data_IF_727421651827
#
_entry.id   IF_727421651827
#
_cell.length_a   1.000
_cell.length_b   1.000
_cell.length_c   1.000
_cell.angle_alpha   90.00
_cell.angle_beta   90.00
_cell.angle_gamma   90.00
#
_symmetry.space_group_name_H-M   'P 1'
#
loop_
_entity.id
_entity.type
_entity.pdbx_description
1 polymer ?
#
# COMPACT_ATOMS: atom_id res chain seq x y z
N UNK A 1 12.45 -40.14 -43.52
CA UNK A 1 12.89 -41.12 -42.15
C UNK A 1 12.75 -39.97 -41.29
N UNK A 2 11.84 -41.00 -40.25
CA UNK A 2 11.15 -40.58 -38.97
C UNK A 2 12.31 -41.15 -37.67
N UNK A 3 13.13 -40.80 -37.11
CA UNK A 3 12.24 -41.19 -35.65
C UNK A 3 12.01 -39.54 -34.60
N UNK A 4 11.70 -39.61 -33.62
CA UNK A 4 11.06 -40.53 -32.38
C UNK A 4 10.33 -40.36 -31.23
N UNK A 5 9.17 -39.66 -30.60
CA UNK A 5 9.35 -40.16 -29.25
C UNK A 5 9.90 -39.98 -27.64
N UNK A 6 10.38 -39.41 -26.84
CA UNK A 6 10.20 -39.84 -25.64
C UNK A 6 10.29 -38.57 -24.50
N UNK A 7 8.47 -38.94 -23.67
CA UNK A 7 8.21 -38.41 -22.98
C UNK A 7 9.25 -38.85 -21.65
N UNK A 8 8.93 -37.95 -20.76
CA UNK A 8 9.50 -38.01 -19.49
C UNK A 8 9.03 -37.61 -18.86
N UNK A 9 7.99 -38.43 -17.97
CA UNK A 9 7.64 -37.61 -16.77
C UNK A 9 8.89 -38.53 -15.52
N UNK A 10 9.41 -37.52 -14.64
CA UNK A 10 10.10 -37.89 -13.36
C UNK A 10 9.34 -36.84 -12.28
N UNK A 11 8.65 -36.93 -11.67
CA UNK A 11 8.70 -37.64 -10.20
C UNK A 11 9.28 -36.38 -8.86
N UNK A 12 8.18 -36.44 -8.20
CA UNK A 12 8.17 -36.03 -6.71
C UNK A 12 9.32 -36.41 -5.66
N UNK A 13 10.45 -35.06 -5.34
CA UNK A 13 11.02 -35.48 -4.01
C UNK A 13 10.82 -34.52 -2.86
N UNK A 14 10.28 -34.87 -2.00
CA UNK A 14 10.58 -33.51 -0.56
C UNK A 14 11.81 -34.22 -0.08
N UNK A 15 12.76 -33.05 0.32
CA UNK A 15 13.49 -33.05 1.85
C UNK A 15 12.90 -32.19 2.81
N UNK A 16 12.74 -32.15 3.83
CA UNK A 16 13.09 -33.16 5.13
C UNK A 16 12.94 -33.50 6.23
N UNK A 17 12.82 -34.26 6.97
CA UNK A 17 11.95 -34.39 8.50
C UNK A 17 13.54 -33.69 9.23
N UNK A 18 13.12 -33.22 10.00
CA UNK A 18 14.55 -32.82 10.95
C UNK A 18 13.97 -33.00 12.64
N UNK A 19 14.38 -34.57 12.96
CA UNK A 19 14.08 -34.58 14.39
C UNK A 19 15.35 -33.86 14.89
N UNK A 20 14.38 -33.06 16.03
CA UNK A 20 15.38 -32.92 17.75
C UNK A 20 14.59 -33.36 18.77
N UNK A 21 15.41 -34.22 19.10
CA UNK A 21 15.79 -34.43 20.27
C UNK A 21 14.68 -34.17 21.42
N UNK A 22 15.22 -35.26 22.08
CA UNK A 22 14.87 -36.28 23.58
C UNK A 22 15.59 -34.95 24.60
N UNK A 23 14.40 -34.58 25.49
CA UNK A 23 14.96 -34.08 26.87
C UNK A 23 13.89 -34.61 27.54
N UNK A 24 14.80 -35.65 28.66
CA UNK A 24 13.81 -36.26 29.41
C UNK A 24 14.58 -36.21 30.78
N UNK A 25 13.81 -35.50 31.91
CA UNK A 25 14.44 -35.35 33.40
C UNK A 25 12.81 -33.98 33.60
N UNK A 26 12.53 -34.44 34.38
CA UNK A 26 12.88 -35.82 35.80
C UNK A 26 10.68 -35.22 36.63
N UNK A 27 10.94 -36.93 37.03
CA UNK A 27 9.63 -37.20 37.96
C UNK A 27 10.29 -36.50 39.59
N UNK A 28 9.47 -35.24 39.71
CA UNK A 28 9.35 -35.80 41.35
C UNK A 28 7.72 -35.60 41.69
N UNK A 29 7.06 -36.52 42.19
CA UNK A 29 5.92 -36.93 42.28
C UNK A 29 4.91 -36.16 44.15
N UNK A 30 4.11 -35.15 44.19
CA UNK A 30 3.66 -35.30 45.43
C UNK A 30 2.29 -34.26 45.19
N UNK A 31 1.31 -35.36 46.37
CA UNK A 31 -0.46 -35.11 45.72
C UNK A 31 -0.71 -33.88 46.93
N UNK A 32 -1.84 -33.28 46.25
CA UNK A 32 -2.85 -32.12 47.42
C UNK A 32 -2.35 -30.42 47.40
N UNK A 33 -3.40 -30.05 46.67
CA UNK A 33 -3.67 -28.72 46.70
C UNK A 33 -3.95 -27.84 45.16
N UNK A 34 -5.79 -27.49 45.60
CA UNK A 34 -5.83 -26.26 45.23
C UNK A 34 -6.41 -26.02 43.45
N UNK A 35 -7.29 -25.76 42.79
CA UNK A 35 -8.06 -25.22 42.03
C UNK A 35 -7.47 -24.40 41.15
N UNK A 36 -7.65 -24.27 39.66
CA UNK A 36 -8.23 -23.48 38.98
C UNK A 36 -8.67 -23.94 37.64
N UNK A 37 -9.95 -23.53 36.75
CA UNK A 37 -10.39 -24.07 35.23
C UNK A 37 -9.72 -23.07 34.35
N UNK A 38 -9.18 -24.32 33.33
CA UNK A 38 -8.71 -23.61 32.30
C UNK A 38 -9.75 -22.85 31.80
N UNK A 39 -9.76 -21.63 30.99
CA UNK A 39 -10.61 -21.22 29.72
C UNK A 39 -9.87 -21.92 28.73
N UNK A 40 -10.47 -22.59 27.84
CA UNK A 40 -10.62 -22.76 26.37
C UNK A 40 -9.82 -21.59 25.59
N UNK A 41 -9.29 -21.34 25.44
CA UNK A 41 -8.50 -20.60 24.08
C UNK A 41 -9.02 -20.65 22.97
N UNK A 42 -10.41 -20.03 22.98
CA UNK A 42 -10.94 -19.87 21.91
C UNK A 42 -9.79 -19.13 20.71
N UNK A 43 -9.45 -19.46 19.22
CA UNK A 43 -10.01 -18.41 18.42
C UNK A 43 -8.96 -17.18 17.90
N UNK A 44 -9.08 -16.91 16.93
CA UNK A 44 -8.43 -15.77 16.16
C UNK A 44 -6.74 -15.25 16.33
N UNK A 45 -6.52 -15.98 15.75
CA UNK A 45 -5.25 -15.06 14.95
C UNK A 45 -5.85 -13.71 14.78
N UNK A 46 -5.01 -12.65 14.92
CA UNK A 46 -5.49 -11.35 15.36
C UNK A 46 -5.27 -11.22 13.85
N UNK A 47 -6.09 -10.75 13.24
CA UNK A 47 -6.48 -9.78 12.40
C UNK A 47 -5.93 -8.50 12.41
N UNK A 48 -5.00 -7.82 12.56
CA UNK A 48 -3.73 -7.12 12.91
C UNK A 48 -5.03 -5.54 12.20
N UNK A 49 -5.49 -5.20 13.46
CA UNK A 49 -6.47 -4.36 13.14
C UNK A 49 -6.35 -3.57 12.42
N UNK A 50 -6.48 -3.52 11.01
CA UNK A 50 -5.85 -2.26 9.70
C UNK A 50 -6.05 -0.71 10.20
N UNK A 51 -5.08 -0.09 10.67
CA UNK A 51 -6.02 1.48 10.87
C UNK A 51 -6.70 1.99 10.38
N UNK A 52 -7.72 2.78 11.00
CA UNK A 52 -8.64 3.32 10.08
C UNK A 52 -8.34 4.37 9.18
N UNK A 53 -8.44 4.67 8.35
CA UNK A 53 -8.52 5.48 7.00
C UNK A 53 -8.68 6.93 7.32
N UNK A 54 -7.71 8.08 7.46
CA UNK A 54 -8.12 9.49 8.02
C UNK A 54 -9.43 10.09 7.55
N UNK A 55 -9.81 10.50 8.41
CA UNK A 55 -11.28 11.77 8.44
C UNK A 55 -10.41 13.36 8.28
N UNK A 56 -9.85 13.44 8.76
CA UNK A 56 -9.37 14.59 9.48
C UNK A 56 -8.41 15.56 8.67
N UNK A 57 -7.77 16.54 8.28
CA UNK A 57 -6.83 17.30 7.27
C UNK A 57 -5.71 16.64 7.61
N UNK A 58 -5.56 17.14 9.20
CA UNK A 58 -3.76 16.73 9.95
C UNK A 58 -3.97 15.25 10.12
N UNK A 59 -5.12 14.57 9.93
CA UNK A 59 -4.45 13.46 10.14
C UNK A 59 -3.99 12.63 8.72
N UNK A 60 -4.50 12.87 7.47
CA UNK A 60 -4.18 12.68 6.18
C UNK A 60 -2.57 13.37 5.96
N UNK A 61 -2.41 14.46 6.67
CA UNK A 61 -0.95 14.37 6.26
C UNK A 61 -0.30 13.76 7.03
N UNK A 62 -0.33 13.80 8.54
CA UNK A 62 0.41 12.67 9.30
C UNK A 62 0.48 11.26 8.87
N UNK A 63 -1.14 10.77 8.32
CA UNK A 63 -0.62 9.77 8.01
C UNK A 63 0.49 9.18 6.90
N UNK A 64 -0.06 10.36 5.49
CA UNK A 64 0.80 10.34 4.42
C UNK A 64 2.80 10.52 4.95
N UNK A 65 2.64 11.43 5.88
CA UNK A 65 4.06 11.71 6.21
C UNK A 65 4.66 10.45 6.82
N UNK A 66 4.46 9.89 7.78
CA UNK A 66 4.38 8.79 8.46
C UNK A 66 4.64 7.41 7.31
N UNK A 67 3.90 7.55 6.96
CA UNK A 67 3.96 6.08 5.33
C UNK A 67 5.40 6.04 4.89
N UNK A 68 5.76 7.63 4.62
CA UNK A 68 6.50 7.57 3.55
C UNK A 68 7.85 7.66 4.07
N UNK A 69 7.75 8.23 5.34
CA UNK A 69 8.99 7.71 6.44
C UNK A 69 9.30 6.24 6.99
N UNK A 70 8.14 5.49 7.06
CA UNK A 70 8.34 3.85 7.37
C UNK A 70 8.30 3.26 6.08
N UNK A 71 8.48 3.30 5.17
CA UNK A 71 8.32 2.84 3.53
C UNK A 71 6.80 1.83 3.87
N UNK A 72 6.19 2.36 4.12
CA UNK A 72 4.87 1.29 4.57
C UNK A 72 3.34 1.46 2.76
N UNK A 73 4.30 0.66 2.15
CA UNK A 73 3.63 0.78 0.97
C UNK A 73 2.44 0.22 1.70
N UNK A 74 1.73 -0.27 2.00
CA UNK A 74 0.12 -1.08 2.49
C UNK A 74 -0.91 0.06 3.53
N UNK A 75 -0.04 0.94 3.73
CA UNK A 75 -0.93 2.04 4.26
C UNK A 75 -1.04 3.02 2.61
N UNK A 76 -0.64 2.84 1.57
CA UNK A 76 -0.60 3.76 0.10
C UNK A 76 -1.68 2.90 -0.38
N UNK A 77 -1.19 1.45 -0.60
CA UNK A 77 -2.48 0.31 -1.30
C UNK A 77 -4.04 0.66 -0.29
N UNK A 78 -4.03 1.14 0.69
CA UNK A 78 -4.85 1.18 1.26
C UNK A 78 -5.39 2.60 1.15
N UNK A 79 -4.68 3.20 1.20
CA UNK A 79 -5.11 5.31 0.92
C UNK A 79 -5.86 5.30 -0.55
N UNK A 80 -4.72 4.72 -1.25
CA UNK A 80 -5.06 5.25 -2.75
C UNK A 80 -6.68 4.15 -3.53
N UNK A 81 -7.39 5.26 -3.76
CA UNK A 81 -8.87 4.90 -4.64
C UNK A 81 -7.86 3.73 -5.83
N UNK A 82 -8.42 2.28 -5.96
CA UNK A 82 -7.97 1.94 -7.17
C UNK A 82 -8.84 1.77 -8.38
N UNK A 83 -10.03 2.58 -7.97
CA UNK A 83 -11.04 1.78 -8.83
C UNK A 83 -10.96 2.74 -10.06
N UNK A 84 -11.15 1.75 -11.38
CA UNK A 84 -11.09 1.63 -12.97
C UNK A 84 -9.52 1.76 -12.98
N UNK A 85 -8.48 0.98 -12.19
CA UNK A 85 -7.26 1.44 -12.49
C UNK A 85 -7.22 -0.32 -12.85
N UNK A 86 -5.83 -0.46 -14.07
CA UNK A 86 -5.25 -1.98 -14.33
C UNK A 86 -4.30 -2.30 -13.23
N UNK A 87 -3.59 -3.50 -13.25
CA UNK A 87 -2.99 -3.72 -12.55
C UNK A 87 -1.50 -3.07 -12.84
N UNK A 88 -1.04 -2.94 -14.13
CA UNK A 88 0.10 -1.76 -14.79
C UNK A 88 0.14 -0.55 -13.65
N UNK A 89 -1.00 0.42 -14.29
CA UNK A 89 -1.30 1.23 -13.95
C UNK A 89 -0.72 1.25 -12.22
N UNK A 90 -1.33 0.17 -11.37
CA UNK A 90 -1.18 0.08 -9.76
C UNK A 90 -0.18 -0.17 -9.62
N UNK A 91 0.88 -0.89 -10.09
CA UNK A 91 2.69 -0.97 -10.14
C UNK A 91 3.00 0.38 -10.70
N UNK A 92 2.78 0.84 -11.59
CA UNK A 92 3.58 2.07 -11.93
C UNK A 92 3.38 3.32 -10.42
N UNK A 93 2.21 3.25 -10.16
CA UNK A 93 2.17 4.33 -9.31
C UNK A 93 2.27 4.11 -7.78
N UNK A 94 2.51 2.59 -7.04
CA UNK A 94 3.34 2.40 -5.98
C UNK A 94 4.86 2.54 -6.60
N UNK A 95 5.14 2.79 -7.45
CA UNK A 95 6.70 2.76 -7.60
C UNK A 95 7.27 4.33 -7.80
N UNK A 96 6.27 4.93 -8.29
CA UNK A 96 6.42 6.51 -7.85
C UNK A 96 6.32 7.02 -6.63
N UNK A 97 5.22 6.15 -5.65
CA UNK A 97 4.86 6.48 -4.39
C UNK A 97 6.36 6.04 -3.71
N UNK A 98 7.04 5.21 -4.03
CA UNK A 98 8.11 3.81 -3.38
C UNK A 98 9.31 5.27 -4.05
N UNK A 99 9.91 6.50 -4.94
CA UNK A 99 10.60 6.84 -5.52
C UNK A 99 10.50 8.42 -4.32
N UNK A 100 9.54 8.36 -3.17
CA UNK A 100 8.94 9.20 -2.11
C UNK A 100 10.27 8.73 -0.96
N UNK A 101 9.74 7.54 -0.75
CA UNK A 101 10.17 6.97 0.45
C UNK A 101 11.54 6.92 0.89
N UNK A 102 11.62 7.27 2.32
CA UNK A 102 13.09 7.55 3.08
C UNK A 102 13.80 8.62 3.06
N UNK A 103 12.92 10.02 2.38
CA UNK A 103 13.80 11.05 1.49
C UNK A 103 12.92 12.01 3.17
N UNK A 104 13.98 12.76 3.53
CA UNK A 104 13.37 13.74 4.68
C UNK A 104 12.68 14.75 4.18
N UNK A 105 11.58 15.01 4.95
CA UNK A 105 10.56 15.66 4.28
C UNK A 105 10.64 17.11 5.29
N UNK A 106 10.71 18.24 4.72
CA UNK A 106 10.74 19.83 4.75
C UNK A 106 9.43 20.17 5.26
N UNK A 107 8.28 19.63 4.45
CA UNK A 107 7.12 20.67 4.98
C UNK A 107 5.81 19.13 4.10
N UNK A 108 4.90 19.37 4.46
CA UNK A 108 3.90 18.65 4.07
C UNK A 108 2.32 19.05 4.45
N UNK A 109 1.45 19.75 3.58
CA UNK A 109 0.32 20.31 3.45
C UNK A 109 -1.00 20.06 2.53
N UNK A 110 -2.11 19.79 2.95
CA UNK A 110 -3.40 20.00 1.80
C UNK A 110 -3.85 21.37 1.65
N UNK A 111 -3.68 21.54 0.42
CA UNK A 111 -4.37 22.59 -0.03
C UNK A 111 -5.34 22.42 -0.96
N UNK A 112 -6.43 23.73 -1.11
CA UNK A 112 -7.37 23.22 -2.02
C UNK A 112 -6.82 23.25 -3.76
N UNK A 113 -7.14 21.89 -4.23
CA UNK A 113 -6.78 21.94 -5.32
C UNK A 113 -7.48 23.41 -6.29
N UNK A 114 -6.64 24.00 -7.28
CA UNK A 114 -6.87 24.93 -8.24
C UNK A 114 -7.65 24.45 -8.79
N UNK A 115 -9.09 25.64 -9.39
CA UNK A 115 -9.79 25.12 -10.47
C UNK A 115 -9.75 24.53 -11.70
N UNK A 116 -8.60 24.75 -12.23
CA UNK A 116 -8.03 24.52 -13.61
C UNK A 116 -6.70 23.25 -13.42
N UNK A 117 -6.23 23.16 -11.93
CA UNK A 117 -5.60 22.19 -11.81
C UNK A 117 -5.85 20.61 -12.83
N UNK A 118 -6.41 20.41 -13.28
CA UNK A 118 -6.65 19.51 -13.99
C UNK A 118 -6.69 19.29 -15.42
N UNK A 119 -7.28 20.85 -15.74
CA UNK A 119 -7.71 21.15 -17.24
C UNK A 119 -6.11 20.47 -18.43
N UNK A 120 -4.82 20.83 -18.24
CA UNK A 120 -4.02 20.06 -18.77
C UNK A 120 -3.74 18.30 -19.11
N UNK A 121 -4.21 18.06 -17.86
CA UNK A 121 -4.33 15.94 -17.50
C UNK A 121 -5.64 15.80 -18.80
N UNK A 122 -6.76 16.25 -18.34
CA UNK A 122 -7.98 15.91 -18.92
C UNK A 122 -8.04 16.89 -20.11
N UNK A 123 -7.26 17.56 -20.67
CA UNK A 123 -7.81 18.14 -22.14
C UNK A 123 -7.64 17.67 -23.34
N UNK A 124 -7.31 16.32 -23.42
CA UNK A 124 -7.31 15.35 -24.45
C UNK A 124 -8.23 14.50 -24.20
N UNK A 125 -9.16 14.31 -23.40
CA UNK A 125 -10.41 13.53 -23.09
C UNK A 125 -10.21 11.96 -22.84
N UNK A 126 -8.63 11.59 -22.69
CA UNK A 126 -7.97 10.37 -22.66
C UNK A 126 -8.31 9.84 -21.17
N UNK A 127 -8.42 11.02 -20.34
CA UNK A 127 -8.11 10.78 -18.95
C UNK A 127 -9.55 11.10 -18.42
N UNK A 128 -9.81 10.67 -16.88
CA UNK A 128 -10.81 11.35 -16.14
C UNK A 128 -10.18 10.94 -14.55
N UNK A 129 -10.36 11.91 -13.44
CA UNK A 129 -10.36 11.46 -12.05
C UNK A 129 -11.09 10.19 -12.18
N UNK A 130 -10.72 9.04 -11.36
CA UNK A 130 -11.88 7.67 -10.52
C UNK A 130 -12.44 8.65 -9.95
N UNK A 131 -12.57 9.73 -8.80
CA UNK A 131 -13.53 9.98 -7.90
C UNK A 131 -13.06 11.70 -7.83
N UNK A 132 -14.13 12.38 -7.17
CA UNK A 132 -14.14 13.87 -7.13
C UNK A 132 -13.11 14.13 -6.18
N UNK A 133 -12.27 15.15 -6.85
CA UNK A 133 -11.12 15.76 -6.44
C UNK A 133 -11.02 17.44 -5.93
N UNK A 134 -11.13 17.30 -4.66
CA UNK A 134 -11.22 18.43 -3.91
C UNK A 134 -9.98 19.01 -3.64
N UNK A 135 -8.70 18.59 -2.76
CA UNK A 135 -7.38 19.16 -2.56
C UNK A 135 -6.24 18.45 -3.31
N UNK A 136 -5.15 19.26 -2.98
CA UNK A 136 -4.09 18.17 -3.30
C UNK A 136 -3.56 18.29 -2.33
N UNK A 137 -2.28 17.32 -1.55
CA UNK A 137 -1.57 16.43 -1.19
C UNK A 137 -0.34 17.22 -1.39
N UNK A 138 0.21 18.39 -0.63
CA UNK A 138 1.46 18.71 -1.14
C UNK A 138 2.80 18.02 -0.18
N UNK A 139 3.39 17.49 -0.45
CA UNK A 139 4.83 17.18 0.19
C UNK A 139 6.36 17.30 -0.71
N UNK A 140 6.88 18.18 0.32
CA UNK A 140 7.93 18.76 -0.05
C UNK A 140 9.45 18.40 0.95
N UNK A 141 9.96 18.01 -0.18
CA UNK A 141 11.34 17.07 0.55
C UNK A 141 12.38 18.13 0.70
N UNK A 142 13.43 18.20 1.92
CA UNK A 142 14.40 18.33 2.15
C UNK A 142 15.69 18.34 1.64
N UNK A 143 15.58 18.26 0.10
CA UNK A 143 16.91 18.18 -0.74
C UNK A 143 16.94 19.22 -1.35
N UNK A 144 18.11 19.84 -2.04
CA UNK A 144 18.40 21.03 -2.99
C UNK A 144 17.73 20.32 -4.33
N UNK A 145 17.33 21.47 -4.86
CA UNK A 145 16.60 21.83 -5.86
C UNK A 145 17.88 21.29 -7.03
N UNK A 146 17.47 20.30 -7.64
CA UNK A 146 18.81 20.20 -9.32
C UNK A 146 18.38 21.85 -10.13
N UNK A 147 20.28 21.93 -10.18
CA UNK A 147 20.05 23.16 -11.10
C UNK A 147 19.20 24.33 -11.97
N UNK A 148 18.27 24.65 -11.65
CA UNK A 148 17.06 25.44 -12.59
C UNK A 148 15.65 24.94 -12.01
N UNK A 149 15.67 24.07 -11.14
CA UNK A 149 13.98 23.23 -10.87
C UNK A 149 14.30 23.64 -9.68
N UNK A 150 12.30 23.55 -9.44
CA UNK A 150 11.88 23.77 -8.14
C UNK A 150 12.17 22.68 -6.95
N UNK A 151 12.23 22.93 -5.98
CA UNK A 151 12.19 22.12 -5.09
C UNK A 151 11.67 20.46 -5.39
N UNK A 152 12.24 19.34 -4.56
CA UNK A 152 11.84 17.90 -5.28
C UNK A 152 10.34 18.08 -4.45
N UNK A 153 9.15 18.04 -4.99
CA UNK A 153 7.50 17.56 -4.54
C UNK A 153 6.73 16.73 -4.61
N UNK A 154 6.24 15.86 -4.41
CA UNK A 154 5.27 14.83 -4.46
C UNK A 154 3.57 15.71 -4.37
N UNK A 155 2.76 15.80 -5.06
CA UNK A 155 1.16 15.70 -5.08
C UNK A 155 0.81 14.76 -5.38
N UNK A 156 -0.27 14.83 -4.02
CA UNK A 156 -0.99 13.55 -4.31
C UNK A 156 -2.59 14.31 -4.72
N UNK A 157 -3.52 13.73 -5.52
CA UNK A 157 -4.39 14.36 -5.94
C UNK A 157 -5.79 13.63 -4.57
N UNK A 158 -6.36 14.73 -3.90
CA UNK A 158 -6.98 14.16 -2.33
C UNK A 158 -8.56 14.24 -3.08
N UNK A 159 -9.60 12.95 -2.54
CA UNK A 159 -10.60 13.41 -2.50
C UNK A 159 -11.55 12.40 -1.42
N UNK A 160 -12.65 12.73 -0.88
CA UNK A 160 -13.80 11.66 0.13
C UNK A 160 -14.30 10.78 -0.61
N UNK A 161 -14.35 9.43 0.30
CA UNK A 161 -15.03 8.51 -0.29
C UNK A 161 -15.35 7.76 0.93
N UNK A 162 -17.05 7.95 1.14
CA UNK A 162 -17.48 7.17 2.76
C UNK A 162 -17.07 7.57 3.99
N UNK A 163 -16.83 9.14 3.91
CA UNK A 163 -16.45 10.27 4.82
C UNK A 163 -14.77 10.38 5.34
N UNK A 164 -13.76 9.32 4.28
CA UNK A 164 -12.57 9.32 4.28
C UNK A 164 -11.92 9.95 3.62
N UNK A 165 -10.66 10.45 3.74
CA UNK A 165 -9.44 10.82 2.80
C UNK A 165 -8.83 9.92 1.86
N UNK A 166 -9.10 10.32 0.38
CA UNK A 166 -8.27 9.49 -0.38
C UNK A 166 -7.88 9.69 -1.17
N UNK A 167 -6.54 8.97 -2.00
CA UNK A 167 -5.50 9.57 -2.91
C UNK A 167 -6.60 9.07 -4.13
N UNK A 168 -6.80 10.16 -4.99
CA UNK A 168 -7.51 9.80 -6.28
C UNK A 168 -6.36 9.59 -7.43
N UNK A 169 -6.87 8.93 -8.69
CA UNK A 169 -6.23 8.71 -9.74
C UNK A 169 -7.26 8.95 -11.13
N UNK A 170 -5.64 10.03 -11.92
CA UNK A 170 -5.99 9.62 -13.35
C UNK A 170 -5.76 8.55 -14.19
N UNK A 171 -7.59 7.95 -14.54
CA UNK A 171 -7.92 6.80 -15.32
C UNK A 171 -8.19 7.13 -16.52
N UNK A 172 -8.24 6.01 -17.81
CA UNK A 172 -8.20 5.97 -18.79
C UNK A 172 -9.87 5.99 -18.46
N UNK A 173 -10.20 6.92 -19.83
CA UNK A 173 -11.85 7.22 -20.50
C UNK A 173 -11.74 6.18 -21.28
N UNK A 174 -11.22 5.15 -22.16
CA UNK A 174 -11.38 4.41 -23.46
C UNK A 174 -10.41 5.20 -24.65
N UNK A 175 -9.94 4.69 -25.47
CA UNK A 175 -9.91 4.92 -26.94
C UNK A 175 -10.14 6.28 -26.91
N UNK A 176 -9.08 7.36 -27.79
CA UNK A 176 -9.32 8.89 -27.90
C UNK A 176 -10.69 8.80 -28.87
N UNK A 177 -11.52 9.76 -28.45
CA UNK A 177 -12.92 9.78 -29.30
C UNK A 177 -12.12 10.69 -30.79
N UNK A 178 -12.29 10.01 -31.80
CA UNK A 178 -11.69 10.08 -33.03
C UNK A 178 -12.34 11.76 -32.94
N UNK A 179 -11.60 12.80 -33.82
CA UNK A 179 -12.09 14.15 -34.37
C UNK A 179 -12.44 13.99 -35.78
#
# INVERSE_FOLDING_TARGET
>A
MTPRRVIGSRSMMKPGLRLAALALAGLLAGPAGAQSPQPGSQEGAAAASAAPLPSQPDALVAYVTQAIRDHDVAAFERLVNWTGTRAQRKRLTLYQIRSGFGRPIKAASLEPMPEDGLAEATARGTLKANMPITDRLRVVFDEPPVEGDAAPTSVFLIGREAGAYRIALLVPTGPPKGK
#
